data_IF_774002571773
#
_entry.id   IF_774002571773
#
_cell.length_a   1.000
_cell.length_b   1.000
_cell.length_c   1.000
_cell.angle_alpha   90.00
_cell.angle_beta   90.00
_cell.angle_gamma   90.00
#
_symmetry.space_group_name_H-M   'P 1'
#
loop_
_entity.id
_entity.type
_entity.pdbx_description
1 polymer ?
#
# COMPACT_ATOMS: atom_id res chain seq x y z
N UNK A 1 -3.48 -18.25 -4.07
CA UNK A 1 -2.84 -18.46 -3.09
C UNK A 1 -0.74 -17.28 -3.55
N UNK A 2 -1.09 -17.50 -4.68
CA UNK A 2 0.30 -16.64 -5.21
C UNK A 2 0.32 -15.40 -4.60
N UNK A 3 -0.84 -14.24 -4.91
CA UNK A 3 -1.44 -13.28 -3.97
C UNK A 3 -0.60 -13.27 -2.43
N UNK A 4 -1.22 -14.00 -1.72
CA UNK A 4 -0.18 -14.07 -0.35
C UNK A 4 1.22 -14.16 -0.26
N UNK A 5 1.72 -14.99 -1.18
CA UNK A 5 2.93 -15.22 -1.12
C UNK A 5 3.26 -14.06 -1.82
N UNK A 6 2.78 -12.94 -2.79
CA UNK A 6 3.84 -11.47 -3.12
C UNK A 6 3.50 -10.62 -2.01
N UNK A 7 2.22 -10.51 -0.62
CA UNK A 7 2.04 -9.80 0.45
C UNK A 7 2.91 -10.16 1.34
N UNK A 8 3.46 -11.34 1.35
CA UNK A 8 4.44 -11.77 2.55
C UNK A 8 6.27 -11.39 1.73
N UNK A 9 6.47 -11.71 0.31
CA UNK A 9 7.97 -11.72 -0.13
C UNK A 9 8.21 -10.47 -0.77
N UNK A 10 7.30 -9.71 -1.01
CA UNK A 10 7.19 -8.36 -2.25
C UNK A 10 7.09 -8.91 -3.32
N UNK A 11 8.34 -7.82 -4.46
CA UNK A 11 9.07 -8.13 -5.21
C UNK A 11 10.08 -8.35 -5.44
N UNK A 12 10.61 -8.76 -4.17
CA UNK A 12 12.26 -9.17 -4.36
C UNK A 12 12.78 -10.84 -4.29
N UNK A 13 13.49 -11.08 -5.60
CA UNK A 13 13.53 -12.72 -5.97
C UNK A 13 13.83 -13.19 -5.22
N UNK A 14 14.88 -12.38 -3.83
CA UNK A 14 15.60 -13.87 -2.76
C UNK A 14 14.66 -14.18 -1.83
N UNK A 15 13.96 -12.99 -1.30
CA UNK A 15 12.36 -13.90 -0.35
C UNK A 15 11.72 -14.75 -0.86
N UNK A 16 11.14 -14.44 -2.17
CA UNK A 16 10.55 -15.60 -2.71
C UNK A 16 11.18 -16.49 -3.19
N UNK A 17 12.31 -16.91 -3.42
CA UNK A 17 13.06 -18.19 -3.53
C UNK A 17 13.13 -18.38 -2.13
N UNK A 18 13.41 -17.89 -1.60
CA UNK A 18 13.80 -18.44 0.35
C UNK A 18 12.75 -18.96 0.96
N UNK A 19 11.31 -18.16 0.97
CA UNK A 19 9.71 -18.53 1.14
C UNK A 19 9.90 -20.00 0.36
N UNK A 20 9.66 -20.49 -0.82
CA UNK A 20 9.15 -20.95 -1.82
C UNK A 20 10.27 -22.84 -1.79
N UNK A 21 11.24 -21.98 -1.26
CA UNK A 21 12.77 -23.35 -0.49
C UNK A 21 12.17 -23.85 0.16
N UNK A 22 11.94 -22.73 1.73
CA UNK A 22 11.41 -23.56 3.24
C UNK A 22 10.19 -24.09 3.05
N UNK A 23 9.48 -23.45 2.34
CA UNK A 23 8.13 -24.41 1.92
C UNK A 23 8.34 -25.81 1.38
N UNK A 24 8.85 -26.01 0.46
CA UNK A 24 9.07 -27.31 0.29
C UNK A 24 9.40 -28.54 1.21
N UNK A 25 10.29 -27.54 1.88
CA UNK A 25 11.10 -28.65 3.08
C UNK A 25 9.91 -28.64 4.86
N UNK A 26 8.23 -27.79 4.54
CA UNK A 26 7.74 -27.95 5.43
C UNK A 26 7.66 -26.79 6.57
N UNK A 27 8.58 -25.98 6.42
CA UNK A 27 8.71 -24.71 7.34
C UNK A 27 8.84 -23.46 6.78
N UNK A 28 7.57 -23.01 6.50
CA UNK A 28 7.82 -21.84 5.58
C UNK A 28 8.48 -20.77 6.24
N UNK A 29 9.43 -19.96 5.99
CA UNK A 29 10.15 -18.69 6.48
C UNK A 29 10.88 -18.16 5.32
N UNK A 30 11.25 -16.59 5.75
CA UNK A 30 11.99 -15.94 4.90
C UNK A 30 13.12 -15.12 5.85
N UNK A 31 14.57 -15.89 5.86
CA UNK A 31 15.65 -15.40 6.68
C UNK A 31 15.43 -13.98 7.16
N UNK A 32 15.63 -13.83 8.15
CA UNK A 32 15.52 -12.25 8.92
C UNK A 32 16.81 -11.38 8.26
N UNK A 33 17.91 -12.08 7.92
CA UNK A 33 18.66 -10.93 7.46
C UNK A 33 18.45 -10.30 6.49
N UNK A 34 17.33 -10.71 5.38
CA UNK A 34 16.57 -10.00 4.44
C UNK A 34 15.88 -9.40 4.65
N UNK A 35 15.65 -8.80 6.22
CA UNK A 35 14.55 -7.47 6.25
C UNK A 35 15.87 -7.04 6.93
N UNK A 36 16.54 -7.45 7.57
CA UNK A 36 17.69 -6.30 8.18
C UNK A 36 18.36 -5.49 7.34
N UNK A 37 18.70 -6.28 6.08
CA UNK A 37 19.58 -6.00 4.57
C UNK A 37 18.82 -4.37 4.08
N UNK A 38 17.18 -4.69 3.97
CA UNK A 38 16.39 -3.57 3.96
C UNK A 38 16.90 -2.23 4.20
N UNK A 39 16.33 -2.61 5.51
CA UNK A 39 16.54 -1.47 6.56
C UNK A 39 17.92 -0.86 6.54
N UNK A 40 19.22 -1.65 7.09
CA UNK A 40 20.08 -1.24 6.78
C UNK A 40 20.62 -0.06 5.92
N UNK A 41 19.87 -0.77 4.49
CA UNK A 41 20.02 0.34 2.79
C UNK A 41 19.03 1.62 3.18
N UNK A 42 17.88 1.71 3.91
CA UNK A 42 17.15 2.59 4.29
C UNK A 42 18.28 4.02 5.04
N UNK A 43 19.27 3.24 6.10
CA UNK A 43 19.93 4.19 6.53
C UNK A 43 21.06 4.38 6.53
N UNK A 44 21.92 3.69 5.62
CA UNK A 44 23.25 4.11 4.53
C UNK A 44 23.53 5.45 4.36
N UNK A 45 21.81 6.22 4.04
CA UNK A 45 22.11 8.01 3.50
C UNK A 45 21.81 8.87 4.52
N UNK A 46 20.77 8.13 5.29
CA UNK A 46 19.96 9.12 6.22
C UNK A 46 20.31 8.85 7.93
N UNK A 47 20.15 9.38 8.56
CA UNK A 47 19.86 9.97 10.39
C UNK A 47 18.99 8.23 10.38
N UNK A 48 19.51 7.21 11.41
CA UNK A 48 18.66 5.80 11.28
C UNK A 48 17.69 6.31 12.16
N UNK A 49 17.97 7.39 13.31
CA UNK A 49 16.61 7.70 14.34
C UNK A 49 15.64 8.19 13.71
N UNK A 50 16.19 9.41 12.90
CA UNK A 50 15.17 9.97 12.16
C UNK A 50 14.53 9.37 11.47
N UNK A 51 14.71 8.55 10.77
CA UNK A 51 14.34 7.70 9.81
C UNK A 51 13.10 7.05 10.15
N UNK A 52 13.32 6.25 11.17
CA UNK A 52 12.66 5.28 11.99
C UNK A 52 11.61 5.84 12.90
N UNK A 53 11.64 7.07 12.80
CA UNK A 53 10.13 7.90 13.34
C UNK A 53 9.69 8.36 12.41
N UNK A 54 10.33 9.00 11.70
CA UNK A 54 9.55 9.45 10.07
C UNK A 54 8.22 7.69 9.61
N UNK A 55 8.95 7.17 9.68
CA UNK A 55 8.65 5.75 8.30
C UNK A 55 7.60 5.02 9.89
N UNK A 56 8.10 5.03 10.82
CA UNK A 56 7.00 4.52 11.81
C UNK A 56 5.36 5.38 11.99
N UNK A 57 5.69 6.78 11.99
CA UNK A 57 4.36 7.15 11.44
C UNK A 57 3.85 7.18 10.10
N UNK A 58 4.19 6.96 9.26
CA UNK A 58 4.10 6.70 7.84
C UNK A 58 3.19 4.88 7.83
N UNK A 59 4.13 4.18 7.90
CA UNK A 59 3.64 2.51 8.26
C UNK A 59 1.96 2.71 9.22
N UNK A 60 2.11 3.42 10.80
CA UNK A 60 1.12 3.16 11.58
C UNK A 60 -0.29 4.33 10.95
N UNK A 61 0.48 4.95 10.16
CA UNK A 61 -1.27 5.90 9.30
C UNK A 61 -1.42 5.49 7.88
N UNK A 62 -0.42 4.50 7.51
CA UNK A 62 -0.79 3.52 5.81
C UNK A 62 -2.06 3.94 5.63
N UNK A 63 -2.89 4.17 4.30
CA UNK A 63 -4.16 4.00 3.89
C UNK A 63 -5.01 4.86 4.48
N UNK A 64 -4.19 5.86 5.34
CA UNK A 64 -4.68 6.84 5.79
C UNK A 64 -4.55 8.62 5.58
N UNK A 65 -5.40 9.41 5.71
CA UNK A 65 -5.01 10.71 5.20
C UNK A 65 -3.85 11.52 6.03
N UNK A 66 -2.62 12.00 6.05
CA UNK A 66 -1.58 12.64 7.25
C UNK A 66 -1.60 14.31 6.19
N UNK A 67 -1.25 14.72 7.67
CA UNK A 67 -0.64 16.61 7.43
C UNK A 67 0.65 16.55 7.95
N UNK A 68 1.82 17.25 6.99
CA UNK A 68 3.17 17.08 7.94
C UNK A 68 3.09 17.80 9.13
N UNK A 69 1.79 18.55 9.25
CA UNK A 69 1.93 18.89 11.18
C UNK A 69 1.30 17.89 11.73
N UNK A 70 0.97 16.72 11.43
CA UNK A 70 0.66 15.12 12.39
C UNK A 70 1.69 15.22 11.96
N UNK A 71 2.93 14.41 11.63
CA UNK A 71 4.11 13.47 11.78
C UNK A 71 5.10 14.47 12.48
N UNK A 72 5.03 16.16 11.94
CA UNK A 72 6.00 17.15 13.30
C UNK A 72 5.46 17.03 14.52
N UNK A 73 4.13 16.66 15.12
CA UNK A 73 3.93 16.72 16.00
C UNK A 73 3.76 15.46 16.77
N UNK A 74 4.00 14.27 16.24
CA UNK A 74 4.68 12.72 17.00
C UNK A 74 5.45 12.79 16.78
N UNK A 75 6.63 13.07 16.12
CA UNK A 75 7.99 13.11 15.71
C UNK A 75 8.85 14.26 16.49
N UNK A 76 8.41 14.93 16.50
CA UNK A 76 9.00 16.60 16.99
C UNK A 76 10.11 17.56 15.79
N UNK A 77 10.46 16.57 14.90
CA UNK A 77 10.97 16.84 13.85
C UNK A 77 10.70 18.46 13.01
N UNK A 78 11.45 19.37 12.68
CA UNK A 78 10.85 20.25 11.89
C UNK A 78 10.31 19.89 10.65
N UNK A 79 9.15 21.09 9.76
CA UNK A 79 9.17 19.86 8.98
C UNK A 79 9.74 20.28 7.58
N UNK A 80 10.33 20.92 7.76
CA UNK A 80 12.17 21.32 6.45
C UNK A 80 12.43 19.81 6.25
N UNK A 81 12.86 19.46 7.48
CA UNK A 81 13.26 17.88 7.82
C UNK A 81 13.20 17.09 7.37
N UNK A 82 11.30 16.89 7.95
CA UNK A 82 10.43 16.09 7.45
C UNK A 82 10.28 16.05 6.12
N UNK A 83 10.14 16.94 5.40
CA UNK A 83 10.06 16.71 3.83
C UNK A 83 11.50 16.72 2.86
N UNK A 84 12.34 16.74 3.40
CA UNK A 84 13.86 16.06 3.17
C UNK A 84 14.37 14.95 3.17
N UNK A 85 13.56 14.08 4.32
CA UNK A 85 13.51 12.88 4.88
C UNK A 85 12.88 12.17 3.62
N UNK A 86 11.38 12.67 3.16
CA UNK A 86 10.09 12.02 2.51
C UNK A 86 10.85 11.75 1.35
N UNK A 87 11.53 13.41 0.98
CA UNK A 87 11.95 13.21 -0.82
C UNK A 87 13.00 12.03 -1.12
N UNK A 88 14.38 11.99 0.29
CA UNK A 88 15.01 10.97 0.15
C UNK A 88 14.70 9.41 -0.04
N UNK A 89 13.53 9.48 0.82
CA UNK A 89 12.57 8.08 0.99
C UNK A 89 12.30 7.56 -0.45
N UNK A 90 11.83 8.58 -1.03
CA UNK A 90 11.12 8.78 -2.21
C UNK A 90 11.74 8.59 -3.40
N UNK A 91 13.07 9.27 -3.43
CA UNK A 91 14.34 8.72 -4.30
C UNK A 91 14.73 7.46 -4.46
N UNK A 92 14.88 7.11 -2.87
CA UNK A 92 15.18 5.63 -2.72
C UNK A 92 14.15 4.73 -2.85
N UNK A 93 13.06 5.30 -3.71
CA UNK A 93 12.32 4.37 -4.04
C UNK A 93 11.22 3.68 -2.97
N UNK A 94 11.31 3.77 -1.56
CA UNK A 94 10.52 3.37 -0.46
C UNK A 94 9.34 3.47 -0.30
N UNK A 95 8.89 5.20 -0.73
CA UNK A 95 7.55 5.24 -0.51
C UNK A 95 7.34 6.51 -1.82
N UNK A 96 5.68 6.29 -1.52
CA UNK A 96 5.54 7.52 -2.39
C UNK A 96 4.33 8.38 -1.41
N UNK A 97 4.29 9.65 -2.29
CA UNK A 97 3.07 10.56 -1.59
C UNK A 97 1.70 10.51 -2.60
N UNK A 98 0.64 10.80 -2.22
CA UNK A 98 -0.26 10.57 -3.71
C UNK A 98 -1.52 12.11 -2.69
N UNK A 99 -1.86 12.89 -3.70
CA UNK A 99 -2.00 14.51 -2.85
C UNK A 99 -4.02 13.88 -3.31
N UNK A 100 -4.91 14.95 -2.42
CA UNK A 100 -6.08 14.98 -2.59
C UNK A 100 -6.64 15.75 -3.99
N UNK A 101 -7.37 15.13 -4.80
CA UNK A 101 -8.09 15.51 -5.71
C UNK A 101 -8.23 17.21 -6.10
N UNK A 102 -9.32 17.24 -4.75
CA UNK A 102 -9.39 18.72 -4.49
C UNK A 102 -8.71 19.54 -3.62
N UNK A 103 -7.80 18.98 -3.32
CA UNK A 103 -6.79 20.19 -2.23
C UNK A 103 -5.24 19.47 -1.76
N UNK A 104 -4.36 20.20 -2.03
CA UNK A 104 -2.71 19.48 -1.73
C UNK A 104 -2.59 19.30 -0.19
N UNK A 105 -3.32 19.95 0.87
CA UNK A 105 -3.30 19.60 2.30
C UNK A 105 -3.40 18.25 2.71
N UNK A 106 -3.52 17.57 2.28
CA UNK A 106 -4.20 16.20 2.86
C UNK A 106 -3.14 15.54 1.63
N UNK A 107 -2.64 14.18 2.27
CA UNK A 107 -1.80 13.08 1.78
C UNK A 107 -1.97 11.77 2.04
N UNK A 108 -1.80 11.39 1.21
CA UNK A 108 -1.91 9.56 1.61
C UNK A 108 -0.18 9.49 1.29
N UNK A 109 0.69 8.79 2.22
CA UNK A 109 2.17 7.72 2.08
C UNK A 109 1.96 6.30 1.87
N UNK A 110 2.07 5.65 0.77
CA UNK A 110 2.17 4.67 0.90
C UNK A 110 3.64 4.01 0.35
N UNK A 111 3.96 2.64 0.94
CA UNK A 111 5.25 2.02 0.63
C UNK A 111 5.24 1.20 -0.68
N UNK A 112 6.10 1.28 -1.03
CA UNK A 112 5.98 0.70 -2.73
C UNK A 112 5.95 -0.99 -2.93
N UNK A 113 6.90 -1.78 -1.69
CA UNK A 113 6.91 -2.68 -1.57
C UNK A 113 6.40 -3.31 -0.47
N UNK A 114 5.24 -4.59 -0.24
CA UNK A 114 4.83 -4.98 1.07
C UNK A 114 6.28 -5.39 1.66
N UNK A 115 7.05 -6.22 1.27
CA UNK A 115 7.94 -6.51 2.12
C UNK A 115 9.22 -5.55 2.65
N UNK A 116 9.16 -4.70 1.76
CA UNK A 116 9.84 -3.11 2.68
C UNK A 116 8.78 -2.69 3.75
N UNK A 117 7.27 -2.98 3.48
CA UNK A 117 6.10 -2.41 4.48
C UNK A 117 6.84 -3.70 5.88
N UNK A 118 6.58 -4.82 5.83
CA UNK A 118 7.04 -5.83 6.36
C UNK A 118 8.09 -5.25 6.98
N UNK A 119 9.19 -5.20 6.70
CA UNK A 119 10.62 -4.53 6.75
C UNK A 119 11.00 -3.37 8.13
N UNK A 120 9.80 -2.50 7.80
CA UNK A 120 10.38 -1.04 8.59
C UNK A 120 9.31 -1.97 9.81
N UNK A 121 7.64 -2.31 9.48
CA UNK A 121 6.65 -2.57 10.67
C UNK A 121 7.52 -3.57 11.73
N UNK A 122 8.03 -4.69 10.93
CA UNK A 122 8.77 -5.63 12.04
C UNK A 122 9.72 -4.99 12.82
N UNK A 123 10.70 -4.05 12.28
CA UNK A 123 11.79 -3.84 13.17
C UNK A 123 11.39 -2.68 14.38
N UNK A 124 10.41 -2.37 14.53
CA UNK A 124 9.81 -1.75 15.59
C UNK A 124 8.57 -2.33 16.48
N UNK A 125 8.19 -3.66 15.78
CA UNK A 125 7.07 -4.99 16.74
C UNK A 125 7.41 -5.85 17.45
N UNK A 126 8.66 -6.28 16.62
CA UNK A 126 8.81 -8.09 16.56
C UNK A 126 10.35 -7.91 16.70
N UNK A 127 11.12 -9.35 17.83
CA UNK A 127 12.14 -9.82 17.20
C UNK A 127 12.34 -10.79 16.31
N UNK A 128 11.21 -11.28 15.93
CA UNK A 128 11.09 -12.23 14.82
C UNK A 128 10.10 -11.78 13.52
N UNK A 129 10.77 -11.24 12.34
CA UNK A 129 10.27 -10.08 11.69
C UNK A 129 9.34 -11.43 10.40
N UNK A 130 9.49 -12.42 10.28
CA UNK A 130 8.74 -13.42 9.29
C UNK A 130 7.37 -13.91 9.96
N UNK A 131 7.94 -14.15 11.26
CA UNK A 131 6.15 -14.68 12.11
C UNK A 131 5.57 -13.01 11.89
N UNK A 132 5.80 -11.90 12.35
CA UNK A 132 4.85 -10.62 12.58
C UNK A 132 4.34 -10.78 10.92
N UNK A 133 5.44 -10.55 10.35
CA UNK A 133 4.67 -10.69 8.80
C UNK A 133 4.19 -11.53 8.51
N UNK A 134 3.71 -12.56 8.67
CA UNK A 134 2.82 -13.88 8.78
C UNK A 134 1.32 -13.75 9.37
N UNK A 135 1.69 -13.43 10.82
CA UNK A 135 0.74 -12.86 11.62
C UNK A 135 -0.31 -11.89 10.98
N UNK A 136 0.76 -10.90 10.12
CA UNK A 136 0.04 -9.33 9.99
C UNK A 136 -0.61 -9.95 8.99
N UNK A 137 -0.45 -10.75 7.48
CA UNK A 137 -1.37 -11.01 6.50
C UNK A 137 -2.47 -12.26 7.05
N UNK A 138 -2.55 -12.57 7.81
CA UNK A 138 -3.19 -14.13 8.57
C UNK A 138 -4.65 -12.74 8.77
N UNK A 139 -4.25 -11.54 9.55
CA UNK A 139 -5.27 -10.43 10.34
C UNK A 139 -6.07 -10.30 8.97
N UNK A 140 -7.52 -9.86 8.85
CA UNK A 140 -8.26 -9.34 7.83
C UNK A 140 -7.90 -7.92 7.48
N UNK A 141 -7.88 -7.34 8.46
CA UNK A 141 -8.06 -5.49 8.59
C UNK A 141 -6.42 -5.35 8.52
N UNK A 142 -5.19 -5.94 8.83
CA UNK A 142 -3.87 -5.61 8.69
C UNK A 142 -4.04 -6.00 7.04
N UNK A 143 -4.42 -7.14 6.48
CA UNK A 143 -3.79 -7.86 5.28
C UNK A 143 -4.74 -6.94 3.86
N UNK A 144 -6.09 -6.39 4.74
CA UNK A 144 -6.67 -4.88 3.95
C UNK A 144 -5.65 -4.07 3.39
N UNK A 145 -4.64 -3.48 4.73
CA UNK A 145 -4.10 -2.16 4.79
C UNK A 145 -3.15 -2.47 3.87
N UNK A 146 -2.18 -3.65 3.86
CA UNK A 146 -1.05 -4.36 3.22
C UNK A 146 -1.71 -4.59 1.28
N UNK A 147 -3.28 -4.93 0.81
CA UNK A 147 -3.59 -4.70 -0.34
C UNK A 147 -3.78 -3.32 -1.01
N UNK A 148 -4.35 -2.88 -0.26
CA UNK A 148 -4.92 -1.30 -0.14
C UNK A 148 -3.31 -0.61 -0.92
N UNK A 149 -2.30 -1.00 -0.07
CA UNK A 149 -0.91 -0.36 -0.44
C UNK A 149 -0.04 -1.18 -1.45
N UNK A 150 -0.30 -1.97 -1.95
CA UNK A 150 0.12 -3.16 -2.93
C UNK A 150 -0.70 -2.34 -4.07
N UNK A 151 -2.46 -2.07 -4.39
CA UNK A 151 -2.88 -1.57 -5.31
C UNK A 151 -1.95 0.09 -5.62
N UNK A 152 -2.36 0.82 -4.43
CA UNK A 152 -1.30 2.28 -4.71
C UNK A 152 -0.12 1.73 -5.45
N UNK A 153 0.52 0.91 -4.86
CA UNK A 153 2.16 0.86 -5.57
C UNK A 153 2.35 0.74 -7.06
N UNK A 154 1.26 -0.35 -7.19
CA UNK A 154 1.24 -0.51 -9.07
C UNK A 154 0.58 0.72 -9.15
N UNK A 155 -0.50 1.04 -9.02
CA UNK A 155 -1.24 2.29 -9.71
C UNK A 155 -0.13 3.96 -9.91
N UNK A 156 0.23 3.61 -8.79
CA UNK A 156 1.56 4.85 -8.64
C UNK A 156 2.64 4.43 -9.38
N UNK A 157 2.99 3.25 -10.07
CA UNK A 157 3.85 3.49 -11.32
C UNK A 157 3.36 3.02 -12.83
N UNK A 158 2.45 3.06 -12.64
CA UNK A 158 1.47 3.01 -13.80
C UNK A 158 1.35 4.40 -14.71
N UNK A 159 0.81 5.28 -13.30
CA UNK A 159 0.37 6.56 -13.56
C UNK A 159 0.84 7.74 -13.24
N UNK A 160 1.70 7.48 -12.30
CA UNK A 160 2.81 8.52 -11.13
C UNK A 160 1.94 9.59 -10.62
N UNK A 161 2.26 10.61 -11.11
CA UNK A 161 1.76 12.34 -10.53
C UNK A 161 0.12 12.00 -10.93
N UNK A 162 -1.09 11.34 -11.54
CA UNK A 162 -1.79 11.33 -12.17
C UNK A 162 -2.56 10.65 -10.83
N UNK A 163 -2.16 9.85 -10.36
CA UNK A 163 -2.88 9.19 -9.25
C UNK A 163 -2.98 10.21 -7.56
N UNK A 164 -4.27 10.37 -7.52
CA UNK A 164 -5.19 11.13 -7.12
C UNK A 164 -5.87 10.31 -5.65
N UNK A 165 -6.29 10.47 -4.48
CA UNK A 165 -7.46 10.51 -3.79
C UNK A 165 -8.51 12.00 -3.52
N UNK A 166 -9.74 11.09 -3.26
CA UNK A 166 -11.17 12.20 -3.03
C UNK A 166 -11.60 11.84 -2.28
N UNK A 167 -12.07 13.38 -1.25
CA UNK A 167 -13.10 12.68 -0.09
C UNK A 167 -13.74 14.03 -0.44
N UNK A 168 -14.93 13.76 -0.20
CA UNK A 168 -16.10 14.40 0.11
C UNK A 168 -16.77 15.12 1.40
N UNK A 169 -17.30 16.37 0.98
CA UNK A 169 -17.82 17.85 2.02
C UNK A 169 -18.12 16.10 3.77
N UNK A 170 -18.38 15.27 3.31
CA UNK A 170 -19.18 14.32 4.28
C UNK A 170 -18.25 13.59 4.35
N UNK A 171 -16.82 13.76 4.31
CA UNK A 171 -16.09 12.96 4.72
C UNK A 171 -15.52 11.52 4.24
N UNK A 172 -16.54 11.26 2.87
CA UNK A 172 -16.42 9.90 2.72
C UNK A 172 -15.73 10.22 1.39
N UNK A 173 -14.12 8.93 1.99
CA UNK A 173 -13.41 8.74 0.83
C UNK A 173 -13.31 7.69 -0.28
N UNK A 174 -12.86 8.16 -1.83
CA UNK A 174 -12.31 7.25 -2.37
C UNK A 174 -10.99 6.87 -2.40
N UNK A 175 -10.36 5.77 -2.57
CA UNK A 175 -9.23 5.57 -2.19
C UNK A 175 -7.93 6.02 -3.18
N UNK A 176 -8.64 5.57 -4.72
CA UNK A 176 -7.99 6.17 -5.71
C UNK A 176 -8.71 7.14 -6.85
N UNK A 177 -7.96 7.98 -7.16
CA UNK A 177 -8.89 8.39 -8.34
C UNK A 177 -7.47 8.93 -9.88
N UNK A 178 -8.13 8.21 -10.90
CA UNK A 178 -7.19 8.39 -11.92
C UNK A 178 -7.80 8.78 -12.97
N UNK A 179 -7.92 9.44 -13.94
CA UNK A 179 -8.33 10.89 -14.81
C UNK A 179 -10.24 10.54 -14.22
N UNK A 180 -11.01 10.01 -14.82
CA UNK A 180 -12.46 10.02 -14.39
C UNK A 180 -12.72 8.18 -13.80
N UNK A 181 -11.92 7.53 -13.38
CA UNK A 181 -12.21 6.68 -13.01
C UNK A 181 -11.50 6.51 -11.37
N UNK A 182 -12.56 6.19 -10.48
CA UNK A 182 -12.56 5.71 -9.00
C UNK A 182 -12.55 4.23 -8.79
N UNK A 183 -10.88 3.99 -7.85
CA UNK A 183 -10.51 2.71 -7.57
C UNK A 183 -10.90 2.79 -6.23
N UNK A 184 -11.75 1.82 -5.61
CA UNK A 184 -12.19 1.44 -4.29
C UNK A 184 -11.66 0.10 -3.88
N UNK A 185 -10.61 0.08 -3.05
CA UNK A 185 -10.18 -1.35 -1.94
C UNK A 185 -10.74 -1.28 -0.59
N UNK A 186 -11.51 -2.57 -0.86
CA UNK A 186 -12.55 -3.06 -0.13
C UNK A 186 -12.19 -4.88 0.14
N UNK A 187 -11.31 -4.87 0.73
CA UNK A 187 -10.52 -6.11 1.08
C UNK A 187 -11.08 -7.37 2.69
N UNK A 188 -12.48 -7.34 2.48
CA UNK A 188 -13.01 -7.92 3.30
C UNK A 188 -14.51 -8.87 2.79
N UNK A 189 -14.78 -9.63 4.02
CA UNK A 189 -15.97 -10.85 3.57
C UNK A 189 -17.10 -9.81 3.23
N UNK A 190 -17.39 -8.99 3.56
CA UNK A 190 -18.87 -8.22 3.73
C UNK A 190 -18.45 -6.88 2.33
N UNK A 191 -19.09 -6.68 0.73
CA UNK A 191 -19.07 -5.60 0.57
C UNK A 191 -20.22 -5.28 0.40
N UNK A 192 -20.36 -4.02 -0.40
CA UNK A 192 -21.68 -3.21 -0.87
C UNK A 192 -20.61 -2.21 -1.84
N UNK A 193 -21.44 -2.33 -2.99
CA UNK A 193 -21.11 -1.65 -4.21
C UNK A 193 -21.31 0.21 -3.63
N UNK A 194 -20.23 0.72 -3.70
CA UNK A 194 -20.39 2.36 -3.30
C UNK A 194 -21.20 2.60 -4.33
N UNK A 195 -22.02 4.12 -3.46
CA UNK A 195 -22.32 5.18 -4.22
C UNK A 195 -21.96 5.92 -5.01
N UNK A 196 -22.12 6.12 -5.86
CA UNK A 196 -21.49 7.21 -7.40
C UNK A 196 -21.07 8.49 -6.75
N UNK A 197 -19.54 9.03 -7.19
CA UNK A 197 -19.21 9.87 -6.57
C UNK A 197 -19.30 11.37 -8.00
N UNK A 198 -19.55 12.48 -7.79
CA UNK A 198 -19.58 13.18 -9.06
C UNK A 198 -18.49 13.68 -9.53
N UNK A 199 -18.45 13.48 -10.90
CA UNK A 199 -17.35 13.64 -11.57
C UNK A 199 -16.29 12.51 -11.97
N UNK A 200 -17.25 11.32 -11.37
CA UNK A 200 -16.33 10.09 -11.89
C UNK A 200 -17.57 9.40 -12.86
N UNK A 201 -16.67 8.87 -13.71
CA UNK A 201 -17.39 8.17 -14.98
C UNK A 201 -17.71 6.37 -14.74
N UNK A 202 -16.86 6.19 -13.85
CA UNK A 202 -16.12 4.73 -13.76
C UNK A 202 -16.18 4.49 -12.44
N UNK A 203 -16.60 3.34 -11.97
CA UNK A 203 -16.28 2.85 -10.57
C UNK A 203 -15.54 1.11 -10.83
N UNK A 204 -14.06 1.11 -9.83
CA UNK A 204 -13.57 -0.11 -9.98
C UNK A 204 -13.66 -0.21 -8.37
N UNK A 205 -14.23 -1.48 -8.17
CA UNK A 205 -14.69 -2.09 -6.26
C UNK A 205 -12.80 -3.04 -6.43
N UNK A 206 -12.23 -3.11 -5.61
CA UNK A 206 -11.19 -3.95 -5.55
C UNK A 206 -11.53 -5.08 -4.37
N UNK A 207 -11.90 -6.14 -4.17
CA UNK A 207 -12.74 -6.92 -3.19
C UNK A 207 -11.74 -7.96 -3.33
N UNK A 208 -11.84 -8.99 -2.21
CA UNK A 208 -11.19 -10.50 -1.55
C UNK A 208 -11.49 -11.43 -2.30
N UNK A 209 -12.55 -11.57 -2.96
CA UNK A 209 -13.23 -12.80 -3.21
C UNK A 209 -14.10 -12.61 -4.68
N UNK A 210 -14.26 -13.57 -5.62
CA UNK A 210 -14.91 -13.40 -6.38
C UNK A 210 -16.53 -13.05 -6.02
N UNK A 211 -16.73 -11.93 -7.07
CA UNK A 211 -18.24 -11.05 -6.58
C UNK A 211 -18.94 -12.18 -7.91
N UNK A 212 -19.69 -12.56 -7.46
CA UNK A 212 -20.78 -13.61 -8.69
C UNK A 212 -20.45 -12.72 -9.95
N UNK A 213 -20.14 -13.30 -11.23
CA UNK A 213 -20.40 -12.92 -12.69
C UNK A 213 -21.35 -11.68 -12.55
N UNK A 214 -22.67 -12.16 -12.36
CA UNK A 214 -23.42 -11.16 -12.73
C UNK A 214 -23.67 -10.21 -11.93
N UNK A 215 -23.23 -9.97 -10.60
CA UNK A 215 -22.77 -8.66 -9.93
C UNK A 215 -21.42 -8.09 -10.11
N UNK A 216 -20.36 -8.16 -11.06
CA UNK A 216 -19.69 -7.84 -11.46
C UNK A 216 -19.78 -6.66 -12.45
N UNK A 217 -20.67 -6.30 -12.92
CA UNK A 217 -20.87 -4.82 -13.60
C UNK A 217 -22.25 -4.44 -13.39
N UNK A 218 -22.25 -2.90 -12.89
CA UNK A 218 -23.58 -3.04 -13.04
C UNK A 218 -23.65 -1.20 -13.20
N UNK A 219 -24.22 -0.77 -14.57
CA UNK A 219 -23.84 0.35 -15.03
C UNK A 219 -21.98 0.40 -15.60
N UNK A 220 -21.55 1.72 -14.79
CA UNK A 220 -20.32 2.27 -15.10
C UNK A 220 -19.39 1.36 -13.72
N UNK A 221 -19.88 0.48 -12.99
CA UNK A 221 -19.15 0.14 -11.83
C UNK A 221 -19.09 -1.50 -12.62
N UNK A 222 -17.72 -1.68 -11.58
CA UNK A 222 -17.44 -2.69 -12.10
C UNK A 222 -16.45 -3.32 -10.38
N UNK A 223 -17.17 -4.67 -10.25
CA UNK A 223 -16.63 -5.48 -8.90
C UNK A 223 -15.49 -6.50 -9.45
N UNK A 224 -13.94 -6.25 -8.76
CA UNK A 224 -13.36 -7.58 -9.31
C UNK A 224 -12.18 -7.75 -7.88
N UNK A 225 -11.72 -8.84 -7.91
CA UNK A 225 -10.85 -8.92 -6.99
C UNK A 225 -9.56 -8.31 -7.34
N UNK A 226 -8.89 -7.61 -6.11
CA UNK A 226 -7.76 -7.60 -6.04
C UNK A 226 -6.58 -7.90 -6.39
N UNK A 227 -6.51 -9.20 -6.63
CA UNK A 227 -5.73 -10.00 -7.27
C UNK A 227 -5.64 -9.72 -8.67
N UNK A 228 -6.86 -10.50 -9.39
CA UNK A 228 -6.73 -9.77 -10.72
C UNK A 228 -6.76 -9.11 -11.16
N UNK A 229 -7.22 -7.90 -11.03
CA UNK A 229 -6.82 -6.63 -11.42
C UNK A 229 -5.71 -6.15 -11.11
N UNK A 230 -4.74 -6.21 -10.32
CA UNK A 230 -3.28 -6.06 -10.16
C UNK A 230 -2.53 -7.16 -11.64
N UNK A 231 -3.15 -8.62 -11.38
CA UNK A 231 -2.37 -9.44 -12.48
C UNK A 231 -2.82 -9.04 -14.06
N UNK A 232 -3.64 -8.09 -14.25
CA UNK A 232 -4.25 -7.46 -15.39
C UNK A 232 -3.80 -5.88 -16.15
N UNK A 233 -3.22 -5.07 -14.67
CA UNK A 233 -2.64 -4.75 -14.88
C UNK A 233 -1.63 -3.98 -15.88
N UNK A 234 -1.02 -4.26 -16.61
CA UNK A 234 -0.14 -4.47 -17.69
C UNK A 234 0.30 -3.19 -18.15
N UNK A 235 -0.99 -2.28 -18.86
CA UNK A 235 -0.67 -1.09 -19.14
C UNK A 235 -1.17 0.17 -18.67
N UNK A 236 -1.23 1.53 -18.76
CA UNK A 236 -1.99 2.43 -18.01
C UNK A 236 -3.54 1.86 -18.71
N UNK A 237 -4.91 1.89 -17.42
CA UNK A 237 -5.87 1.79 -17.92
C UNK A 237 -6.60 2.82 -19.51
N UNK A 238 -6.24 2.20 -20.83
CA UNK A 238 -6.67 2.97 -21.97
C UNK A 238 -7.73 1.48 -22.26
N UNK A 239 -8.60 1.70 -22.05
CA UNK A 239 -9.64 0.85 -21.78
C UNK A 239 -10.15 -0.28 -22.32
N UNK A 240 -10.73 -1.59 -21.66
CA UNK A 240 -10.73 -2.58 -21.78
C UNK A 240 -12.60 -2.18 -22.51
#
# INVERSE_FOLDING_TARGET
KYFNIYLLTGGFPETINDYIKNLKTGAAKINSTYYEDIIEKIFEKMNKKISIDILKVIVDSITNTLKYSTIKNKTKYSEKTIKWYLNEMSELMLLFEIKEKQSNKLKKFYIKDPFIMHSIRTYYTSTNYFEDSFNTIMDEREKGIFVENCVAGHLHNLYNWNLEFYRDEKQKEVDFIVNKTAIEVKYRTKIEMPTLIKGVEEYILLTRFPVGLADLQINNRLAIPSCVFLAMLQKPLNFL
#
